data_IF_594323267040
#
_entry.id   IF_594323267040
#
_cell.length_a   1.000
_cell.length_b   1.000
_cell.length_c   1.000
_cell.angle_alpha   90.00
_cell.angle_beta   90.00
_cell.angle_gamma   90.00
#
_symmetry.space_group_name_H-M   'P 1'
#
loop_
_entity.id
_entity.type
_entity.pdbx_description
1 polymer ?
#
# COMPACT_ATOMS: atom_id res chain seq x y z
N UNK A 1 -4.75 16.12 6.27
CA UNK A 1 -5.17 16.60 5.25
C UNK A 1 -4.13 18.07 4.76
N UNK A 2 -3.59 17.71 3.99
CA UNK A 2 -2.84 19.15 3.39
C UNK A 2 -2.96 19.71 2.26
N UNK A 3 -3.56 20.96 1.97
CA UNK A 3 -4.70 21.09 0.47
C UNK A 3 -3.09 22.59 -0.16
N UNK A 4 -2.56 21.83 -1.57
CA UNK A 4 -1.92 22.74 -1.95
C UNK A 4 -2.90 23.02 -2.78
N UNK A 5 -3.03 24.37 -3.23
CA UNK A 5 -4.09 25.27 -4.26
C UNK A 5 -2.68 24.85 -5.67
N UNK A 6 -2.75 24.91 -6.47
CA UNK A 6 -2.01 24.41 -8.30
C UNK A 6 -2.73 25.23 -8.75
N UNK A 7 -1.77 26.24 -9.70
CA UNK A 7 -2.13 27.37 -10.07
C UNK A 7 -2.43 26.46 -11.75
N UNK A 8 -3.49 26.67 -12.38
CA UNK A 8 -3.32 26.23 -13.69
C UNK A 8 -2.60 26.68 -15.08
N UNK A 9 -2.06 25.99 -15.74
CA UNK A 9 -1.18 26.24 -16.56
C UNK A 9 -1.79 27.40 -17.28
N UNK A 10 -0.62 28.17 -18.04
CA UNK A 10 -1.06 29.56 -19.02
C UNK A 10 -1.76 29.18 -20.46
N UNK A 11 -1.57 28.04 -21.06
CA UNK A 11 -2.45 27.79 -22.23
C UNK A 11 -3.73 27.79 -21.73
N UNK A 12 -4.44 26.98 -20.77
CA UNK A 12 -5.80 27.04 -20.53
C UNK A 12 -6.38 28.63 -20.06
N UNK A 13 -5.74 28.82 -19.26
CA UNK A 13 -6.49 30.18 -18.58
C UNK A 13 -6.46 31.25 -20.20
N UNK A 14 -5.57 30.71 -20.82
CA UNK A 14 -5.97 31.66 -22.30
C UNK A 14 -7.32 30.93 -23.15
N UNK A 15 -7.23 29.84 -23.27
CA UNK A 15 -8.46 29.41 -23.92
C UNK A 15 -9.58 29.76 -22.89
N UNK A 16 -9.29 29.41 -21.59
CA UNK A 16 -10.75 30.34 -20.96
C UNK A 16 -11.31 31.29 -21.07
N UNK A 17 -9.90 32.46 -21.49
CA UNK A 17 -9.99 33.65 -21.93
C UNK A 17 -11.15 34.03 -23.02
N UNK A 18 -10.26 33.36 -24.17
CA UNK A 18 -11.12 33.30 -25.27
C UNK A 18 -12.65 33.21 -25.05
N UNK A 19 -12.88 31.89 -24.53
CA UNK A 19 -14.49 31.16 -24.07
C UNK A 19 -15.02 32.20 -23.61
N UNK A 20 -14.78 32.76 -22.40
CA UNK A 20 -15.44 33.95 -21.78
C UNK A 20 -15.86 34.88 -22.44
N UNK A 21 -15.25 35.71 -23.73
CA UNK A 21 -14.99 36.46 -24.29
C UNK A 21 -16.30 36.04 -25.37
N UNK A 22 -16.01 35.25 -26.01
CA UNK A 22 -17.68 34.53 -26.64
C UNK A 22 -18.99 34.00 -26.24
N UNK A 23 -18.66 33.83 -25.00
CA UNK A 23 -19.88 33.68 -23.79
C UNK A 23 -20.40 35.02 -23.90
N UNK A 24 -19.88 35.46 -23.61
CA UNK A 24 -20.34 37.77 -23.63
C UNK A 24 -20.66 37.77 -24.51
N UNK A 25 -20.51 37.44 -26.16
CA UNK A 25 -21.14 38.04 -27.56
C UNK A 25 -21.93 37.52 -27.04
N UNK A 26 -22.32 36.37 -27.10
CA UNK A 26 -23.81 35.22 -26.85
C UNK A 26 -24.75 36.06 -25.99
N UNK A 27 -24.42 36.61 -25.16
CA UNK A 27 -25.30 37.04 -23.87
C UNK A 27 -26.19 38.50 -24.15
N UNK A 28 -24.94 38.95 -25.18
CA UNK A 28 -25.70 40.22 -25.90
C UNK A 28 -26.52 40.02 -27.07
N UNK A 29 -27.40 38.73 -27.60
CA UNK A 29 -28.14 38.02 -28.11
C UNK A 29 -29.56 38.43 -27.65
N UNK A 30 -30.74 38.97 -27.99
CA UNK A 30 -31.99 38.99 -27.37
C UNK A 30 -33.05 38.84 -29.02
N UNK A 31 -33.34 37.96 -28.95
CA UNK A 31 -34.69 37.52 -29.93
C UNK A 31 -35.89 38.73 -29.91
N UNK A 32 -36.80 38.58 -30.23
CA UNK A 32 -38.06 39.61 -30.23
C UNK A 32 -39.02 38.47 -29.36
N UNK A 33 -39.18 37.07 -30.02
CA UNK A 33 -39.65 36.02 -29.36
C UNK A 33 -39.42 34.85 -29.07
N UNK A 34 -39.68 33.92 -29.00
CA UNK A 34 -38.91 32.86 -28.73
C UNK A 34 -38.39 31.99 -30.13
N UNK A 35 -37.40 32.88 -30.49
CA UNK A 35 -36.79 32.37 -31.61
C UNK A 35 -35.07 32.02 -31.61
N UNK A 36 -34.81 32.33 -30.66
CA UNK A 36 -33.39 31.52 -30.73
C UNK A 36 -33.28 29.94 -30.10
N UNK A 37 -32.31 29.32 -30.55
CA UNK A 37 -32.24 27.54 -30.32
C UNK A 37 -30.88 27.35 -29.94
N UNK A 38 -30.99 26.83 -28.80
CA UNK A 38 -29.30 26.31 -28.42
C UNK A 38 -29.31 24.74 -28.39
N UNK A 39 -28.68 23.85 -28.90
CA UNK A 39 -28.60 22.88 -29.03
C UNK A 39 -27.46 22.10 -28.48
N UNK A 40 -27.03 21.30 -27.24
CA UNK A 40 -25.97 20.95 -26.75
C UNK A 40 -26.19 19.35 -27.42
N UNK A 41 -24.74 18.68 -28.14
CA UNK A 41 -24.43 17.55 -28.39
C UNK A 41 -23.37 17.22 -27.78
N UNK A 42 -23.63 15.96 -26.98
CA UNK A 42 -22.42 15.45 -26.29
C UNK A 42 -21.72 14.59 -27.17
N UNK A 43 -20.33 14.25 -26.83
CA UNK A 43 -19.72 13.50 -28.24
C UNK A 43 -20.28 12.09 -28.08
N UNK A 44 -20.99 10.96 -27.21
CA UNK A 44 -21.47 10.12 -27.67
C UNK A 44 -22.96 9.76 -27.63
N UNK A 45 -23.14 11.22 -28.36
CA UNK A 45 -24.85 11.47 -29.37
C UNK A 45 -24.84 10.79 -30.30
N UNK A 46 -25.96 10.13 -30.73
CA UNK A 46 -26.00 9.20 -32.00
C UNK A 46 -26.94 10.23 -32.99
N UNK A 47 -26.33 10.04 -34.06
CA UNK A 47 -26.69 11.11 -34.77
C UNK A 47 -28.01 11.43 -35.54
N UNK A 48 -28.15 9.53 -35.48
CA UNK A 48 -29.75 9.36 -35.94
C UNK A 48 -31.23 10.15 -35.24
N UNK A 49 -30.85 9.84 -33.44
CA UNK A 49 -31.35 10.82 -33.04
C UNK A 49 -31.46 12.47 -32.91
N UNK A 50 -30.47 12.38 -32.88
CA UNK A 50 -30.17 14.21 -33.02
C UNK A 50 -31.19 14.31 -34.02
N UNK A 51 -30.80 13.98 -35.21
CA UNK A 51 -31.51 14.59 -36.51
C UNK A 51 -32.96 14.18 -36.27
N UNK A 52 -33.58 12.92 -35.74
CA UNK A 52 -34.94 12.45 -35.99
C UNK A 52 -35.67 14.25 -34.67
N UNK A 53 -34.92 14.13 -33.52
CA UNK A 53 -35.57 15.38 -32.66
C UNK A 53 -35.45 16.52 -33.54
N UNK A 54 -35.04 17.26 -34.55
CA UNK A 54 -35.06 18.27 -35.38
C UNK A 54 -35.67 18.50 -35.99
N UNK A 55 -35.79 17.01 -37.01
CA UNK A 55 -37.12 17.14 -37.72
C UNK A 55 -38.64 16.94 -37.26
N UNK A 56 -38.69 16.76 -36.05
CA UNK A 56 -39.63 16.56 -34.93
C UNK A 56 -40.24 18.03 -34.60
N UNK A 57 -39.05 18.99 -33.97
CA UNK A 57 -39.10 20.00 -33.48
C UNK A 57 -39.18 21.09 -34.67
N UNK A 58 -38.82 20.95 -35.67
CA UNK A 58 -39.41 21.26 -37.23
C UNK A 58 -41.26 21.14 -37.48
N UNK A 59 -41.59 19.91 -37.68
CA UNK A 59 -42.85 19.58 -37.47
C UNK A 59 -44.01 20.18 -36.84
N UNK A 60 -43.25 20.38 -35.34
CA UNK A 60 -44.20 20.85 -34.04
C UNK A 60 -44.08 22.56 -33.98
N UNK A 61 -43.38 23.33 -34.89
CA UNK A 61 -42.56 24.60 -35.05
C UNK A 61 -43.66 25.04 -35.95
N UNK A 62 -44.82 24.35 -36.57
CA UNK A 62 -46.34 24.76 -37.63
C UNK A 62 -46.96 25.43 -36.90
N UNK A 63 -47.10 24.65 -35.40
CA UNK A 63 -48.29 25.34 -34.50
C UNK A 63 -47.86 26.36 -33.98
N UNK A 64 -46.83 27.27 -34.40
CA UNK A 64 -46.63 28.78 -33.56
C UNK A 64 -47.59 29.59 -34.64
N UNK A 65 -48.26 30.48 -33.43
CA UNK A 65 -49.35 31.07 -33.59
C UNK A 65 -48.38 32.54 -34.84
N UNK A 66 -47.70 33.32 -34.41
CA UNK A 66 -47.31 34.51 -34.99
C UNK A 66 -46.53 33.62 -36.22
N UNK A 67 -46.99 34.39 -37.42
CA UNK A 67 -46.21 33.75 -38.48
C UNK A 67 -44.79 34.08 -38.80
N UNK A 68 -44.36 34.99 -38.27
CA UNK A 68 -42.55 35.52 -38.37
C UNK A 68 -42.10 34.89 -37.32
N UNK A 69 -42.59 34.88 -35.94
CA UNK A 69 -41.80 33.46 -35.46
C UNK A 69 -41.78 32.58 -35.81
N UNK A 70 -42.84 31.65 -36.65
CA UNK A 70 -42.85 30.38 -37.15
C UNK A 70 -41.49 30.73 -38.36
N UNK A 71 -41.74 31.35 -39.35
CA UNK A 71 -40.87 31.32 -40.17
C UNK A 71 -39.57 31.76 -39.63
N UNK A 72 -38.99 32.43 -38.93
CA UNK A 72 -37.75 31.84 -38.24
C UNK A 72 -37.12 30.99 -37.32
N UNK A 73 -38.06 30.38 -36.80
CA UNK A 73 -37.95 28.87 -36.05
C UNK A 73 -37.54 28.27 -37.21
N UNK A 74 -38.20 28.16 -37.73
CA UNK A 74 -38.33 26.98 -39.29
C UNK A 74 -37.35 27.50 -39.67
N UNK A 75 -37.09 28.77 -40.49
CA UNK A 75 -35.35 28.64 -40.70
C UNK A 75 -33.95 28.53 -40.23
N UNK A 76 -33.81 28.46 -38.57
CA UNK A 76 -33.44 28.28 -37.35
C UNK A 76 -33.23 27.25 -38.04
N UNK A 77 -34.18 25.99 -37.73
CA UNK A 77 -33.76 24.42 -37.26
C UNK A 77 -33.63 24.21 -38.92
N UNK A 78 -34.01 24.60 -40.09
CA UNK A 78 -33.25 24.36 -41.27
C UNK A 78 -32.42 24.19 -41.46
N UNK A 79 -31.75 25.46 -40.88
CA UNK A 79 -30.12 25.79 -41.00
C UNK A 79 -29.54 24.93 -40.13
N UNK A 80 -29.90 24.26 -39.03
CA UNK A 80 -29.04 23.69 -38.19
C UNK A 80 -29.35 22.25 -38.72
N UNK A 81 -30.21 21.58 -39.40
CA UNK A 81 -30.00 20.45 -39.79
C UNK A 81 -29.25 20.33 -40.80
N UNK A 82 -29.50 21.41 -42.23
CA UNK A 82 -28.19 21.40 -43.31
C UNK A 82 -27.01 21.42 -42.73
N UNK A 83 -26.67 22.33 -41.44
CA UNK A 83 -25.06 21.81 -40.64
C UNK A 83 -24.65 21.01 -40.62
N UNK A 84 -25.80 20.12 -39.82
CA UNK A 84 -25.52 18.83 -39.34
C UNK A 84 -25.50 17.18 -40.03
N UNK A 85 -25.91 17.80 -41.66
CA UNK A 85 -25.57 17.20 -42.42
C UNK A 85 -23.93 17.05 -43.31
N UNK A 86 -23.57 18.68 -43.48
CA UNK A 86 -22.31 19.19 -43.70
C UNK A 86 -21.19 18.51 -43.28
N UNK A 87 -21.11 18.33 -41.63
CA UNK A 87 -20.20 17.86 -41.09
C UNK A 87 -20.43 16.50 -40.31
N UNK A 88 -21.24 15.73 -41.24
CA UNK A 88 -20.46 14.13 -41.07
C UNK A 88 -21.01 13.66 -39.68
N UNK A 89 -21.24 14.14 -38.95
CA UNK A 89 -21.26 14.10 -37.12
C UNK A 89 -20.17 14.08 -36.65
N UNK A 90 -18.89 14.25 -36.99
CA UNK A 90 -17.97 14.06 -36.50
C UNK A 90 -17.54 15.56 -35.23
N UNK A 91 -18.19 15.12 -34.38
CA UNK A 91 -18.53 15.84 -33.09
C UNK A 91 -16.94 15.47 -32.36
N UNK A 92 -16.44 17.03 -31.67
CA UNK A 92 -15.49 17.39 -31.56
C UNK A 92 -15.35 16.25 -29.65
N UNK A 93 -14.24 16.08 -29.45
CA UNK A 93 -14.28 15.23 -28.30
C UNK A 93 -15.07 15.22 -27.09
N UNK A 94 -14.79 17.41 -26.77
CA UNK A 94 -15.90 17.47 -26.00
C UNK A 94 -17.21 17.80 -25.88
N UNK A 95 -17.78 17.48 -27.48
CA UNK A 95 -18.91 17.79 -27.47
C UNK A 95 -18.71 18.84 -28.43
N UNK A 96 -20.54 19.61 -29.00
CA UNK A 96 -20.82 20.48 -29.91
C UNK A 96 -21.42 21.30 -29.17
N UNK A 97 -21.50 22.35 -29.45
CA UNK A 97 -22.87 23.17 -29.18
C UNK A 97 -23.10 24.62 -30.42
N UNK A 98 -24.41 24.66 -30.60
CA UNK A 98 -24.99 25.27 -32.32
C UNK A 98 -26.14 25.92 -31.32
N UNK A 99 -25.98 27.55 -31.77
CA UNK A 99 -26.44 28.27 -31.41
C UNK A 99 -27.36 28.87 -33.08
N UNK A 100 -28.47 29.10 -33.03
CA UNK A 100 -29.13 29.63 -33.88
C UNK A 100 -30.19 30.57 -33.95
N UNK A 101 -30.44 31.74 -34.51
CA UNK A 101 -31.91 31.96 -34.77
C UNK A 101 -31.62 33.62 -35.08
N UNK A 102 -32.65 33.96 -35.61
CA UNK A 102 -32.72 35.48 -35.78
C UNK A 102 -32.05 36.33 -34.69
N UNK A 103 -30.91 36.96 -34.88
CA UNK A 103 -29.86 38.20 -34.39
C UNK A 103 -30.30 39.60 -35.10
N UNK A 104 -31.46 39.77 -35.70
CA UNK A 104 -31.42 41.18 -36.27
C UNK A 104 -32.24 41.71 -35.27
N UNK A 105 -31.55 42.85 -35.10
CA UNK A 105 -32.21 44.40 -34.27
C UNK A 105 -33.14 45.01 -35.04
N UNK A 106 -33.46 44.84 -36.52
CA UNK A 106 -33.96 45.81 -37.32
C UNK A 106 -35.66 44.66 -37.47
N UNK A 107 -36.58 45.35 -37.43
CA UNK A 107 -37.92 44.81 -37.60
C UNK A 107 -37.50 44.28 -39.35
N UNK A 108 -38.17 43.67 -39.81
CA UNK A 108 -38.73 43.23 -41.20
C UNK A 108 -37.36 42.82 -41.89
N UNK A 109 -36.15 42.61 -41.78
CA UNK A 109 -34.90 42.47 -42.23
C UNK A 109 -34.47 40.89 -41.38
N UNK A 110 -35.13 39.57 -41.38
CA UNK A 110 -34.37 38.52 -41.23
C UNK A 110 -33.17 38.18 -41.06
N UNK A 111 -32.24 38.00 -39.91
CA UNK A 111 -30.83 37.63 -40.42
C UNK A 111 -30.69 36.50 -39.43
N UNK A 112 -30.72 35.27 -39.77
CA UNK A 112 -31.10 33.75 -39.03
C UNK A 112 -29.33 33.40 -39.06
N UNK A 113 -28.35 33.34 -37.94
CA UNK A 113 -27.40 33.00 -38.39
C UNK A 113 -26.94 31.59 -37.53
N UNK A 114 -26.05 31.09 -37.47
CA UNK A 114 -26.00 29.98 -37.03
C UNK A 114 -24.17 29.71 -36.44
N UNK A 115 -24.11 29.78 -35.68
CA UNK A 115 -23.05 29.95 -34.49
C UNK A 115 -22.31 28.50 -33.56
N UNK A 116 -21.14 27.95 -33.92
CA UNK A 116 -21.06 26.61 -33.53
C UNK A 116 -20.06 26.87 -31.97
N UNK A 117 -19.98 26.13 -31.26
CA UNK A 117 -19.06 26.91 -30.32
C UNK A 117 -18.53 25.38 -29.53
N UNK A 118 -17.12 25.19 -29.52
CA UNK A 118 -16.35 23.71 -28.85
C UNK A 118 -16.53 24.39 -27.27
N UNK A 119 -17.01 23.66 -26.46
CA UNK A 119 -17.06 23.55 -24.82
C UNK A 119 -15.96 22.97 -24.50
N UNK A 120 -15.21 23.98 -23.30
CA UNK A 120 -14.28 23.43 -22.50
C UNK A 120 -14.08 22.40 -22.27
N UNK A 121 -15.27 21.80 -21.40
CA UNK A 121 -14.94 20.78 -20.74
C UNK A 121 -16.25 19.61 -21.23
N UNK A 122 -15.86 18.36 -21.40
CA UNK A 122 -16.71 17.74 -22.25
C UNK A 122 -18.58 17.63 -21.70
N UNK A 123 -19.53 17.72 -22.83
CA UNK A 123 -20.53 17.30 -22.24
C UNK A 123 -21.11 16.01 -22.19
N UNK A 124 -22.03 16.33 -21.08
CA UNK A 124 -23.09 14.76 -21.00
C UNK A 124 -23.83 14.55 -21.43
N UNK A 125 -24.59 15.73 -21.08
CA UNK A 125 -26.23 15.60 -21.72
C UNK A 125 -26.50 16.13 -22.58
N UNK A 126 -27.42 15.62 -23.82
CA UNK A 126 -28.16 16.50 -24.45
C UNK A 126 -29.26 17.11 -24.90
N UNK A 127 -28.46 18.74 -25.10
CA UNK A 127 -29.80 19.90 -24.26
C UNK A 127 -30.03 20.13 -25.70
N UNK A 128 -31.53 20.43 -25.65
CA UNK A 128 -32.50 21.44 -27.07
C UNK A 128 -33.19 22.16 -26.35
N UNK A 129 -33.15 23.89 -26.52
CA UNK A 129 -33.79 24.92 -25.21
C UNK A 129 -34.09 26.02 -26.70
N UNK A 130 -35.27 26.65 -26.84
CA UNK A 130 -35.46 27.30 -27.80
C UNK A 130 -36.09 28.56 -26.46
N UNK A 131 -35.55 29.76 -26.69
CA UNK A 131 -36.22 31.20 -25.92
C UNK A 131 -36.04 32.05 -26.60
N UNK A 132 -36.20 33.57 -25.64
CA UNK A 132 -36.06 34.77 -26.48
C UNK A 132 -34.26 34.89 -26.38
N UNK A 133 -33.69 34.40 -25.58
CA UNK A 133 -32.17 34.39 -25.36
C UNK A 133 -31.79 32.96 -25.19
N UNK A 134 -30.28 33.35 -26.04
CA UNK A 134 -29.35 31.49 -25.85
C UNK A 134 -29.45 30.98 -24.43
N UNK A 135 -29.33 29.62 -24.50
CA UNK A 135 -29.47 29.49 -22.82
C UNK A 135 -28.13 28.96 -22.70
N UNK A 136 -27.04 29.83 -22.02
CA UNK A 136 -25.35 30.00 -22.04
C UNK A 136 -25.51 29.03 -20.51
N UNK A 137 -26.53 28.79 -19.64
CA UNK A 137 -26.23 28.49 -18.03
C UNK A 137 -24.83 27.28 -18.07
N UNK A 138 -25.02 26.12 -18.81
CA UNK A 138 -24.23 25.36 -18.99
C UNK A 138 -22.96 25.35 -19.19
N UNK A 139 -22.54 26.52 -20.29
CA UNK A 139 -21.50 26.86 -20.27
C UNK A 139 -21.08 28.09 -19.45
N UNK A 140 -21.49 28.44 -19.05
CA UNK A 140 -21.45 29.68 -17.33
C UNK A 140 -20.96 28.61 -16.26
N UNK A 141 -21.48 27.62 -15.88
CA UNK A 141 -20.57 26.77 -15.15
C UNK A 141 -19.45 25.78 -15.42
N UNK A 142 -19.04 26.15 -16.59
CA UNK A 142 -18.15 25.16 -17.17
C UNK A 142 -16.57 26.03 -16.72
N UNK A 143 -17.36 27.20 -16.87
CA UNK A 143 -16.16 28.81 -16.65
C UNK A 143 -16.27 29.34 -15.26
N UNK A 144 -17.39 29.13 -14.77
CA UNK A 144 -16.78 29.42 -13.06
C UNK A 144 -15.71 29.13 -12.44
N UNK A 145 -14.94 29.23 -12.13
CA UNK A 145 -13.65 29.09 -11.21
C UNK A 145 -14.25 28.10 -10.29
N UNK A 146 -13.81 26.71 -10.80
CA UNK A 146 -13.55 25.07 -9.54
C UNK A 146 -12.00 25.36 -8.76
N UNK A 147 -12.26 26.00 -7.26
CA UNK A 147 -11.05 25.78 -6.74
C UNK A 147 -10.18 24.38 -6.84
N UNK A 148 -9.01 24.38 -7.26
CA UNK A 148 -8.47 22.88 -7.03
C UNK A 148 -7.67 22.90 -6.35
N UNK A 149 -8.22 21.64 -5.25
CA UNK A 149 -7.87 21.73 -3.99
C UNK A 149 -7.04 20.22 -3.87
N UNK A 150 -5.60 20.32 -4.05
CA UNK A 150 -4.78 19.02 -3.74
C UNK A 150 -4.94 18.60 -2.62
N UNK A 151 -5.81 17.41 -2.73
CA UNK A 151 -5.88 16.30 -1.33
C UNK A 151 -4.78 15.22 -1.15
N UNK A 152 -4.27 15.66 0.11
CA UNK A 152 -2.83 14.54 0.62
C UNK A 152 -3.50 13.42 1.84
N UNK A 153 -3.83 12.18 1.85
CA UNK A 153 -3.74 11.38 2.69
C UNK A 153 -2.57 10.75 2.85
N UNK A 154 -1.97 10.96 4.00
CA UNK A 154 -0.71 10.36 4.30
C UNK A 154 -1.57 8.54 5.33
N UNK A 155 -1.20 7.63 5.29
CA UNK A 155 -1.45 6.94 7.04
C UNK A 155 -0.03 5.95 7.13
N UNK A 156 0.48 5.41 8.14
CA UNK A 156 1.67 4.41 7.73
C UNK A 156 1.50 3.62 7.19
N UNK A 157 0.86 2.92 6.64
CA UNK A 157 0.79 2.14 5.59
C UNK A 157 0.24 2.38 3.48
N UNK A 158 -0.02 3.48 3.58
CA UNK A 158 -0.44 3.83 2.62
C UNK A 158 -0.54 5.19 2.53
N UNK A 159 -0.68 6.62 0.99
CA UNK A 159 -0.60 7.50 1.03
C UNK A 159 -1.58 7.58 -0.27
N UNK A 160 -2.33 8.33 -0.06
CA UNK A 160 -3.23 8.72 -1.62
C UNK A 160 -3.25 10.33 -1.76
N UNK A 161 -2.66 10.05 -3.11
CA UNK A 161 -3.18 11.89 -4.00
C UNK A 161 -3.88 12.06 -4.74
N UNK A 162 -5.39 12.65 -4.36
CA UNK A 162 -5.78 13.39 -5.04
C UNK A 162 -6.18 14.56 -5.27
N UNK A 163 -6.84 15.06 -6.72
CA UNK A 163 -7.64 16.51 -6.91
C UNK A 163 -8.79 16.48 -6.42
N UNK A 164 -9.12 17.52 -5.78
CA UNK A 164 -10.63 17.89 -5.61
C UNK A 164 -11.14 19.34 -6.74
N UNK A 165 -12.11 19.26 -7.50
CA UNK A 165 -12.19 19.98 -8.91
C UNK A 165 -14.01 20.59 -8.23
N UNK A 166 -13.75 21.46 -7.67
CA UNK A 166 -15.16 21.65 -7.03
C UNK A 166 -15.66 20.79 -6.05
N UNK A 167 -16.74 19.95 -6.40
CA UNK A 167 -17.03 18.71 -5.87
C UNK A 167 -16.71 17.79 -5.90
N UNK A 168 -16.11 17.09 -6.97
CA UNK A 168 -15.76 15.92 -7.42
C UNK A 168 -14.19 16.01 -7.20
N UNK A 169 -13.56 14.51 -6.67
CA UNK A 169 -12.32 14.14 -6.79
C UNK A 169 -12.19 13.38 -7.60
N UNK A 170 -10.98 13.38 -7.99
CA UNK A 170 -9.70 12.70 -8.98
C UNK A 170 -8.63 11.72 -8.22
N UNK A 171 -8.58 10.85 -8.18
CA UNK A 171 -7.19 10.10 -7.27
C UNK A 171 -5.95 9.78 -8.41
N UNK A 172 -5.34 10.72 -8.09
CA UNK A 172 -3.95 10.74 -8.64
C UNK A 172 -2.89 9.62 -9.16
N UNK A 173 -2.82 8.60 -7.41
CA UNK A 173 -2.13 8.31 -7.30
C UNK A 173 -2.51 7.16 -5.75
N UNK A 174 -2.06 6.32 -5.81
CA UNK A 174 -2.31 5.38 -4.58
C UNK A 174 -1.05 4.52 -4.58
N UNK A 175 -0.03 4.97 -3.18
CA UNK A 175 1.04 4.35 -2.92
C UNK A 175 0.92 3.51 -1.41
N UNK A 176 1.38 2.52 -1.57
CA UNK A 176 1.34 1.86 -0.64
C UNK A 176 2.98 1.56 0.01
N UNK A 177 3.21 1.74 1.59
CA UNK A 177 4.29 2.07 2.35
C UNK A 177 4.09 0.18 2.17
N UNK A 178 5.64 -0.64 2.34
CA UNK A 178 5.74 -1.62 2.61
C UNK A 178 5.78 -1.71 4.13
N UNK A 179 6.36 -0.76 4.80
CA UNK A 179 6.17 -0.26 5.94
C UNK A 179 5.44 -1.33 7.05
N UNK A 180 5.94 -2.39 7.55
CA UNK A 180 5.02 -3.29 8.63
C UNK A 180 4.71 -2.68 9.59
N UNK A 181 3.78 -2.27 9.65
CA UNK A 181 2.31 -1.89 11.06
C UNK A 181 2.70 -2.53 12.46
N UNK A 182 2.80 -1.71 13.23
CA UNK A 182 2.85 -2.04 14.23
C UNK A 182 2.16 -3.81 14.90
N UNK A 183 2.50 -4.62 15.19
CA UNK A 183 1.69 -6.21 15.55
C UNK A 183 1.72 -5.69 17.11
N UNK A 184 0.53 -6.30 17.82
CA UNK A 184 0.31 -6.39 19.34
C UNK A 184 1.15 -7.80 19.30
N UNK A 185 1.85 -8.29 18.80
CA UNK A 185 2.62 -9.28 19.18
C UNK A 185 4.19 -8.58 18.58
N UNK A 186 5.24 -8.63 19.45
CA UNK A 186 6.33 -7.85 19.01
C UNK A 186 6.94 -8.60 17.88
N UNK A 187 6.70 -7.67 17.31
CA UNK A 187 7.78 -7.45 15.60
C UNK A 187 8.77 -6.58 16.15
N UNK A 188 10.23 -6.90 16.43
CA UNK A 188 11.39 -6.56 15.75
C UNK A 188 12.22 -7.47 16.08
N UNK A 189 13.82 -7.49 14.69
CA UNK A 189 14.55 -8.75 15.00
C UNK A 189 15.78 -8.21 16.05
N UNK A 190 16.09 -9.22 16.72
CA UNK A 190 17.29 -9.77 17.64
C UNK A 190 18.48 -10.16 15.62
N UNK A 191 19.98 -10.13 16.21
CA UNK A 191 20.45 -9.74 14.88
C UNK A 191 20.16 -11.62 14.56
N UNK A 192 20.73 -11.92 13.42
CA UNK A 192 20.49 -13.61 12.90
C UNK A 192 20.98 -14.61 13.69
N UNK A 193 22.32 -14.27 14.05
CA UNK A 193 23.03 -14.75 14.76
C UNK A 193 22.55 -15.37 16.39
N UNK A 194 21.49 -14.42 16.92
CA UNK A 194 20.93 -14.73 18.03
C UNK A 194 20.24 -15.86 18.41
N UNK A 195 20.79 -16.66 19.53
CA UNK A 195 19.96 -17.93 19.54
C UNK A 195 18.58 -17.77 20.36
N UNK A 196 17.72 -18.15 19.99
CA UNK A 196 16.80 -19.19 20.48
C UNK A 196 16.12 -20.42 20.73
N UNK A 197 15.42 -21.11 21.89
CA UNK A 197 15.20 -22.06 22.64
C UNK A 197 13.94 -22.74 20.94
N UNK A 198 14.45 -23.80 20.27
CA UNK A 198 13.32 -25.07 20.37
C UNK A 198 12.50 -25.25 21.21
N UNK A 199 11.37 -25.93 21.33
CA UNK A 199 10.44 -26.60 22.03
C UNK A 199 10.96 -27.82 22.95
N UNK A 200 11.76 -28.51 22.20
CA UNK A 200 13.24 -29.60 22.73
C UNK A 200 14.07 -29.06 23.36
N UNK A 201 14.58 -28.05 23.31
CA UNK A 201 15.42 -27.80 23.94
C UNK A 201 17.04 -27.44 23.48
N UNK A 202 16.94 -27.40 22.18
CA UNK A 202 17.76 -27.43 21.18
C UNK A 202 18.16 -25.92 20.37
N UNK A 203 19.13 -25.19 21.20
CA UNK A 203 19.48 -23.44 20.33
C UNK A 203 19.42 -23.63 18.89
N UNK A 204 18.97 -23.06 18.49
CA UNK A 204 18.35 -22.58 17.09
C UNK A 204 19.13 -21.30 16.94
N UNK A 205 19.61 -20.91 15.75
CA UNK A 205 20.09 -19.17 15.42
C UNK A 205 18.63 -18.77 14.93
N UNK A 206 18.38 -17.62 15.25
CA UNK A 206 17.23 -17.04 14.07
C UNK A 206 17.17 -17.35 12.22
N UNK A 207 18.19 -16.97 11.80
CA UNK A 207 18.71 -17.71 10.35
C UNK A 207 18.12 -18.99 9.98
N UNK A 208 18.38 -19.71 11.21
CA UNK A 208 17.97 -21.29 11.02
C UNK A 208 16.45 -21.82 11.12
N UNK A 209 15.96 -20.65 11.87
CA UNK A 209 14.36 -20.66 11.98
C UNK A 209 13.45 -21.13 10.89
N UNK A 210 12.58 -21.72 10.20
CA UNK A 210 11.98 -21.45 9.25
C UNK A 210 10.09 -21.91 9.58
N UNK A 211 9.84 -21.49 8.95
CA UNK A 211 7.45 -21.36 9.20
C UNK A 211 7.49 -23.05 9.55
N UNK A 212 6.48 -22.51 11.02
CA UNK A 212 6.31 -24.05 11.26
C UNK A 212 6.92 -24.58 12.25
N UNK A 213 8.00 -23.98 12.54
CA UNK A 213 9.21 -24.67 14.03
C UNK A 213 8.70 -24.11 15.20
N UNK A 214 8.66 -24.90 16.11
CA UNK A 214 7.69 -24.58 16.92
C UNK A 214 9.11 -24.55 18.04
N UNK A 215 8.96 -23.03 18.87
CA UNK A 215 9.70 -22.10 19.37
C UNK A 215 9.32 -22.25 21.17
N UNK A 216 10.21 -22.41 21.88
CA UNK A 216 9.79 -21.93 23.40
C UNK A 216 9.29 -20.49 23.77
N UNK A 217 7.89 -19.84 23.98
CA UNK A 217 7.68 -18.53 24.47
C UNK A 217 7.29 -18.67 25.54
N UNK A 218 6.64 -17.15 26.09
CA UNK A 218 6.44 -16.96 27.24
C UNK A 218 5.12 -15.98 27.62
N UNK A 219 3.90 -16.63 28.01
CA UNK A 219 2.86 -15.92 27.93
C UNK A 219 3.06 -14.86 29.15
N UNK A 220 2.32 -13.88 28.58
CA UNK A 220 2.13 -12.44 29.68
C UNK A 220 1.26 -12.72 30.76
N UNK A 221 0.23 -13.43 31.00
CA UNK A 221 -0.48 -13.97 31.80
C UNK A 221 -1.56 -15.00 31.78
N UNK A 222 -0.71 -15.49 32.79
CA UNK A 222 0.25 -15.80 33.74
C UNK A 222 1.65 -15.96 33.12
N UNK A 223 2.34 -15.66 33.98
CA UNK A 223 4.37 -15.43 33.29
C UNK A 223 4.30 -17.42 33.20
N UNK A 224 4.07 -18.05 32.47
CA UNK A 224 4.25 -18.76 32.31
C UNK A 224 4.79 -19.80 30.76
N UNK A 225 5.82 -20.58 30.94
CA UNK A 225 6.98 -21.35 29.82
C UNK A 225 5.35 -21.82 28.43
N UNK A 226 5.30 -21.64 27.63
CA UNK A 226 4.46 -21.80 26.20
C UNK A 226 5.32 -22.27 25.26
N UNK A 227 4.41 -22.86 23.96
CA UNK A 227 5.27 -23.36 22.90
C UNK A 227 4.60 -22.42 21.79
N UNK A 228 4.68 -21.95 21.12
CA UNK A 228 4.28 -20.76 19.80
C UNK A 228 4.96 -21.91 18.06
N UNK A 229 4.54 -21.64 17.12
CA UNK A 229 4.73 -21.88 16.00
C UNK A 229 5.46 -20.29 15.02
N UNK A 230 6.09 -20.59 15.03
CA UNK A 230 6.82 -19.76 14.16
C UNK A 230 5.63 -19.56 12.58
N UNK A 231 4.92 -18.53 13.01
CA UNK A 231 4.07 -18.18 11.65
C UNK A 231 4.67 -17.73 9.75
N UNK A 232 5.69 -16.92 10.14
CA UNK A 232 6.52 -15.84 9.51
C UNK A 232 7.94 -15.83 9.73
N UNK A 233 8.96 -15.67 8.81
CA UNK A 233 10.42 -15.27 8.81
C UNK A 233 10.44 -14.51 7.46
N UNK A 234 11.11 -12.89 8.41
CA UNK A 234 11.19 -11.65 7.27
C UNK A 234 12.69 -11.53 8.09
N UNK A 235 13.61 -11.10 6.64
CA UNK A 235 14.78 -10.30 7.14
C UNK A 235 15.02 -8.74 6.62
N UNK A 236 15.94 -8.15 7.39
CA UNK A 236 15.60 -5.92 7.12
C UNK A 236 16.64 -6.00 7.49
N UNK A 237 17.59 -5.14 6.44
CA UNK A 237 18.73 -4.64 6.73
C UNK A 237 18.70 -3.38 7.08
N UNK A 238 19.65 -2.83 8.08
CA UNK A 238 19.60 -1.49 8.97
C UNK A 238 20.88 -1.28 8.90
N UNK A 239 20.80 0.30 8.60
CA UNK A 239 22.18 0.83 8.42
C UNK A 239 23.01 1.25 9.84
N UNK A 240 22.13 0.70 11.11
CA UNK A 240 22.65 0.90 12.43
C UNK A 240 21.91 -0.25 12.90
N UNK A 241 22.80 -0.06 14.64
CA UNK A 241 22.20 -1.79 15.67
C UNK A 241 22.31 -0.30 16.65
N UNK A 242 22.01 -0.83 17.95
CA UNK A 242 22.26 -1.23 19.35
C UNK A 242 22.99 -2.20 19.66
N UNK A 243 23.96 -2.01 20.72
CA UNK A 243 24.67 -3.06 21.55
C UNK A 243 23.98 -2.64 23.06
N UNK A 244 22.90 -3.91 23.69
CA UNK A 244 22.56 -3.52 24.72
C UNK A 244 23.51 -4.74 25.96
N UNK A 245 24.24 -4.03 27.08
CA UNK A 245 25.01 -5.18 27.59
C UNK A 245 24.28 -5.20 29.03
N UNK A 246 24.03 -6.11 29.16
CA UNK A 246 23.80 -6.60 30.80
C UNK A 246 24.45 -6.94 31.42
N UNK A 247 23.99 -6.44 32.69
CA UNK A 247 24.75 -6.82 34.44
C UNK A 247 25.08 -8.29 34.73
N UNK A 248 23.87 -8.81 34.84
CA UNK A 248 23.51 -9.95 35.51
C UNK A 248 22.26 -10.79 35.12
N UNK A 249 22.23 -11.99 34.04
CA UNK A 249 23.60 -12.27 33.34
C UNK A 249 24.56 -11.12 32.45
N UNK A 250 25.89 -11.60 32.52
CA UNK A 250 26.82 -10.74 31.34
C UNK A 250 26.16 -10.81 30.03
N UNK A 251 25.17 -10.64 29.26
CA UNK A 251 25.02 -10.91 27.75
C UNK A 251 25.07 -9.87 27.04
N UNK A 252 25.23 -9.91 25.66
CA UNK A 252 25.18 -8.76 25.05
C UNK A 252 24.22 -8.84 23.70
N UNK A 253 23.12 -8.06 23.80
CA UNK A 253 21.83 -8.16 22.59
C UNK A 253 21.99 -7.20 21.64
N UNK A 254 22.37 -7.45 20.29
CA UNK A 254 22.37 -6.85 19.00
C UNK A 254 20.97 -6.59 18.70
N UNK A 255 20.49 -5.40 18.76
CA UNK A 255 19.22 -4.71 18.34
C UNK A 255 18.96 -3.77 17.07
N UNK A 256 17.61 -3.75 16.49
CA UNK A 256 17.45 -2.08 16.25
C UNK A 256 16.74 -1.38 17.02
N UNK A 257 17.01 -0.15 17.18
CA UNK A 257 16.31 1.28 18.07
C UNK A 257 14.87 1.02 18.45
N UNK A 258 14.22 0.38 17.51
CA UNK A 258 13.01 0.42 17.56
C UNK A 258 12.39 -1.21 18.08
N UNK A 259 13.22 -1.71 18.20
CA UNK A 259 13.14 -3.19 18.73
C UNK A 259 12.75 -3.17 20.37
N UNK A 260 11.64 -4.29 20.47
CA UNK A 260 11.22 -4.23 22.34
C UNK A 260 11.42 -4.90 23.33
N UNK A 261 11.75 -4.45 23.86
CA UNK A 261 12.47 -5.20 25.05
C UNK A 261 11.54 -5.12 26.38
N UNK A 262 11.22 -6.66 26.81
CA UNK A 262 10.49 -6.34 28.53
C UNK A 262 11.51 -6.03 29.35
N UNK A 263 10.89 -5.06 30.37
CA UNK A 263 11.37 -4.35 31.44
C UNK A 263 10.93 -4.49 32.28
N UNK A 264 11.43 -4.69 33.85
CA UNK A 264 10.51 -4.92 34.60
C UNK A 264 10.54 -3.55 35.43
N UNK A 265 9.26 -3.07 35.67
CA UNK A 265 8.15 -2.27 35.88
C UNK A 265 8.43 -2.08 37.55
N UNK A 266 8.31 -0.90 38.10
CA UNK A 266 8.03 -0.35 39.79
C UNK A 266 6.96 -1.59 40.36
N UNK A 267 6.22 -1.67 39.79
CA UNK A 267 5.13 -2.92 40.23
C UNK A 267 4.43 -4.44 40.24
N UNK A 268 5.78 -5.01 39.66
CA UNK A 268 6.42 -5.89 39.42
C UNK A 268 4.98 -6.28 37.48
N UNK A 269 4.87 -5.44 37.50
CA UNK A 269 4.13 -5.36 35.77
C UNK A 269 5.32 -5.28 34.54
N UNK A 270 5.04 -5.98 33.89
CA UNK A 270 5.74 -6.34 32.65
C UNK A 270 5.70 -4.95 31.63
N UNK A 271 6.75 -3.90 31.59
CA UNK A 271 6.45 -3.16 30.50
C UNK A 271 7.31 -3.45 29.58
N UNK A 272 6.93 -2.84 27.95
CA UNK A 272 7.50 -3.05 27.23
C UNK A 272 8.16 -1.22 26.57
N UNK A 273 9.49 -1.65 26.44
CA UNK A 273 10.38 -0.38 26.17
C UNK A 273 10.83 -0.46 25.19
N UNK A 274 10.84 0.72 24.25
CA UNK A 274 12.12 0.08 22.73
C UNK A 274 13.65 0.27 23.22
N UNK A 275 14.04 -0.17 22.30
CA UNK A 275 15.42 0.11 22.64
C UNK A 275 16.45 1.28 22.75
N UNK A 276 16.02 2.12 21.99
CA UNK A 276 16.15 3.39 21.91
C UNK A 276 15.87 4.01 23.17
N UNK A 277 14.72 3.66 24.23
CA UNK A 277 13.79 4.30 24.95
C UNK A 277 14.82 3.77 26.25
N UNK A 278 15.78 2.36 26.62
CA UNK A 278 16.24 2.05 27.46
C UNK A 278 17.38 3.21 27.85
N UNK A 279 17.57 3.29 29.59
CA UNK A 279 18.57 3.68 30.28
C UNK A 279 19.24 3.09 30.85
N UNK A 280 20.29 2.98 31.25
CA UNK A 280 21.60 2.67 32.40
C UNK A 280 20.31 2.32 33.59
N UNK A 281 20.53 1.22 34.25
CA UNK A 281 19.77 0.82 35.50
C UNK A 281 18.70 0.35 34.96
N UNK A 282 17.66 0.28 33.92
CA UNK A 282 16.53 -0.71 33.19
C UNK A 282 16.93 -2.15 33.55
N UNK A 283 16.05 -2.74 33.92
CA UNK A 283 16.03 -4.23 34.34
C UNK A 283 15.48 -4.85 33.25
N UNK A 284 16.30 -5.47 31.77
CA UNK A 284 16.09 -6.36 30.95
C UNK A 284 15.28 -7.98 31.27
N UNK A 285 14.24 -8.13 31.20
CA UNK A 285 13.92 -9.79 31.16
C UNK A 285 14.64 -10.19 30.17
N UNK A 286 15.42 -11.19 30.80
CA UNK A 286 15.97 -12.73 30.09
C UNK A 286 16.01 -13.91 31.00
N UNK A 287 15.79 -14.68 29.71
CA UNK A 287 15.54 -16.22 30.32
C UNK A 287 16.86 -17.20 30.94
N UNK A 288 16.89 -16.89 32.76
CA UNK A 288 18.29 -16.98 32.81
C UNK A 288 18.32 -18.97 33.16
N UNK A 289 17.26 -19.50 33.08
CA UNK A 289 17.22 -21.07 33.04
C UNK A 289 15.89 -21.78 32.97
N UNK A 290 15.91 -22.67 31.74
CA UNK A 290 15.06 -23.48 31.08
C UNK A 290 15.23 -24.69 31.60
N UNK A 291 14.19 -25.41 32.62
CA UNK A 291 14.25 -26.83 33.18
C UNK A 291 13.92 -27.96 32.11
N UNK A 292 14.74 -27.85 32.04
CA UNK A 292 14.19 -29.33 30.49
C UNK A 292 14.15 -30.72 31.38
N UNK A 293 12.82 -31.47 30.94
CA UNK A 293 12.80 -32.64 31.59
C UNK A 293 12.91 -33.70 30.51
N UNK A 294 14.28 -33.19 29.69
CA UNK A 294 14.41 -34.58 29.05
C UNK A 294 15.12 -35.89 29.14
N UNK A 295 14.36 -37.56 28.49
CA UNK A 295 14.94 -38.10 28.70
C UNK A 295 16.32 -38.84 28.48
N UNK A 296 17.30 -38.60 29.08
CA UNK A 296 19.01 -38.97 29.18
C UNK A 296 19.05 -39.90 28.34
N UNK A 297 19.70 -39.42 26.77
CA UNK A 297 20.20 -39.93 25.90
C UNK A 297 21.03 -40.81 26.15
N UNK A 298 20.83 -42.30 26.09
CA UNK A 298 21.82 -43.48 26.64
C UNK A 298 22.59 -44.00 25.43
N UNK A 299 23.06 -42.40 24.42
CA UNK A 299 24.05 -42.77 23.78
C UNK A 299 25.32 -43.69 23.63
N UNK A 300 25.78 -43.45 24.93
CA UNK A 300 27.17 -44.35 25.57
C UNK A 300 26.93 -44.37 27.42
N UNK A 301 26.94 -45.62 27.93
CA UNK A 301 26.91 -46.02 29.31
C UNK A 301 27.80 -45.12 29.76
N UNK A 302 28.13 -44.68 31.30
CA UNK A 302 29.17 -43.60 31.99
C UNK A 302 30.49 -44.59 31.95
N UNK A 303 30.79 -45.60 31.69
CA UNK A 303 32.03 -46.30 31.50
C UNK A 303 32.16 -46.39 30.09
N UNK A 304 31.61 -46.27 29.41
CA UNK A 304 32.10 -46.35 27.97
C UNK A 304 32.55 -45.04 27.69
N UNK A 305 31.67 -43.79 28.53
CA UNK A 305 31.97 -41.97 28.00
C UNK A 305 33.21 -41.78 29.26
N UNK A 306 33.58 -42.45 29.95
CA UNK A 306 34.90 -42.20 31.05
C UNK A 306 36.23 -43.19 29.97
N UNK A 307 35.96 -43.99 29.20
CA UNK A 307 36.91 -45.06 28.99
C UNK A 307 37.14 -43.91 27.39
N UNK A 308 36.40 -43.58 26.89
CA UNK A 308 36.64 -42.63 25.32
C UNK A 308 37.56 -41.21 26.04
N UNK A 309 36.80 -40.40 27.01
CA UNK A 309 37.51 -39.38 27.55
C UNK A 309 38.57 -39.09 28.01
N UNK A 310 39.24 -40.50 28.84
CA UNK A 310 40.41 -40.57 29.00
C UNK A 310 41.42 -41.10 27.57
N UNK A 311 40.94 -42.22 26.72
CA UNK A 311 41.94 -42.01 25.36
C UNK A 311 41.54 -40.67 24.50
N UNK A 312 40.50 -40.28 24.44
CA UNK A 312 41.25 -38.65 24.15
C UNK A 312 41.70 -37.33 24.84
N UNK A 313 41.62 -37.75 26.17
CA UNK A 313 42.84 -36.77 26.93
C UNK A 313 43.81 -37.10 27.12
N UNK A 314 44.29 -38.59 27.86
CA UNK A 314 45.42 -38.80 28.46
C UNK A 314 45.95 -40.17 27.61
N UNK A 315 45.18 -40.87 26.99
CA UNK A 315 45.58 -42.00 26.19
C UNK A 315 45.93 -42.15 25.07
N UNK A 316 47.38 -42.50 24.40
CA UNK A 316 47.39 -42.77 23.12
C UNK A 316 46.91 -43.86 22.60
N UNK A 317 46.57 -43.93 21.71
CA UNK A 317 46.09 -45.32 20.93
C UNK A 317 46.93 -45.69 19.28
N UNK A 318 47.67 -46.73 19.81
CA UNK A 318 48.52 -46.78 18.00
C UNK A 318 47.75 -48.14 17.27
N UNK A 319 47.53 -47.72 16.28
CA UNK A 319 46.98 -49.25 15.49
C UNK A 319 48.56 -49.59 14.79
N UNK A 320 48.86 -50.49 14.37
CA UNK A 320 49.59 -51.40 14.48
C UNK A 320 49.50 -52.60 13.83
N UNK A 321 48.95 -53.85 14.95
CA UNK A 321 48.65 -54.95 13.82
C UNK A 321 47.38 -55.47 15.13
N UNK A 322 47.15 -54.46 16.28
CA UNK A 322 45.78 -54.73 17.32
C UNK A 322 45.84 -53.34 17.97
N UNK A 323 44.44 -52.95 18.29
CA UNK A 323 44.63 -51.33 18.68
C UNK A 323 45.63 -51.34 19.95
N UNK A 324 46.32 -50.64 20.77
CA UNK A 324 46.73 -51.36 21.73
C UNK A 324 46.19 -49.38 22.23
N UNK A 325 45.95 -49.45 23.98
CA UNK A 325 46.23 -48.45 24.74
C UNK A 325 46.87 -48.47 25.61
N UNK A 326 47.95 -47.41 25.74
CA UNK A 326 48.83 -47.22 26.54
C UNK A 326 48.02 -46.04 27.61
N UNK A 327 48.61 -46.81 28.98
CA UNK A 327 48.05 -45.80 30.15
C UNK A 327 49.32 -45.34 30.32
N UNK A 328 49.19 -43.97 31.01
CA UNK A 328 50.77 -42.89 31.09
C UNK A 328 50.77 -42.59 32.78
N UNK A 329 49.63 -42.82 33.48
CA UNK A 329 49.75 -43.00 34.80
C UNK A 329 50.16 -43.83 35.18
N UNK A 330 50.77 -43.62 36.71
CA UNK A 330 51.97 -44.65 37.49
C UNK A 330 51.21 -45.40 38.76
N UNK A 331 49.57 -44.98 38.69
CA UNK A 331 48.75 -45.93 39.47
C UNK A 331 47.58 -46.64 38.87
N UNK A 332 48.87 -48.10 39.69
CA UNK A 332 48.13 -49.53 38.94
C UNK A 332 47.00 -50.13 39.10
N UNK A 333 46.42 -49.38 39.95
CA UNK A 333 45.22 -49.56 40.86
C UNK A 333 44.30 -48.59 39.38
N UNK A 334 44.40 -47.45 39.11
CA UNK A 334 44.05 -46.89 37.91
C UNK A 334 43.50 -47.29 36.77
N UNK A 335 44.86 -48.12 36.02
CA UNK A 335 44.74 -48.90 35.13
C UNK A 335 44.12 -50.05 34.72
N UNK A 336 44.00 -50.83 36.56
CA UNK A 336 43.09 -52.11 36.42
C UNK A 336 41.47 -51.86 36.24
N UNK A 337 41.26 -50.87 37.19
CA UNK A 337 40.00 -49.90 36.54
C UNK A 337 39.88 -49.97 35.88
N UNK A 338 40.33 -49.21 34.72
CA UNK A 338 39.95 -49.06 33.03
C UNK A 338 39.92 -50.00 32.40
N UNK A 339 41.00 -51.46 32.86
CA UNK A 339 41.13 -52.05 32.33
C UNK A 339 40.13 -53.37 32.03
N UNK A 340 39.58 -53.70 33.79
CA UNK A 340 38.03 -54.48 33.79
C UNK A 340 37.15 -53.74 33.40
N UNK A 341 36.87 -52.13 33.06
CA UNK A 341 35.48 -51.46 32.18
C UNK A 341 35.97 -52.16 30.69
N UNK A 342 37.21 -52.17 30.13
CA UNK A 342 37.85 -52.46 29.11
C UNK A 342 37.44 -54.05 28.37
N UNK A 343 37.56 -54.97 29.82
CA UNK A 343 37.23 -56.34 29.44
C UNK A 343 35.25 -56.72 29.32
N UNK A 344 34.42 -55.81 30.46
CA UNK A 344 33.65 -55.76 29.94
C UNK A 344 33.18 -55.88 28.73
N UNK A 345 34.01 -54.60 28.25
CA UNK A 345 32.90 -53.95 26.68
C UNK A 345 33.40 -54.63 25.78
N UNK A 346 34.39 -55.15 25.71
CA UNK A 346 35.21 -55.89 24.55
C UNK A 346 35.10 -57.90 24.71
N UNK A 347 34.46 -58.27 25.53
CA UNK A 347 33.84 -59.54 25.64
C UNK A 347 35.01 -60.67 26.41
N UNK A 348 35.59 -59.74 27.13
CA UNK A 348 37.21 -60.62 27.81
C UNK A 348 38.19 -60.60 26.46
N UNK A 349 38.12 -60.05 25.92
CA UNK A 349 38.88 -60.21 24.38
C UNK A 349 40.48 -59.22 24.48
N UNK A 350 40.13 -58.05 25.31
CA UNK A 350 41.16 -57.45 25.93
C UNK A 350 42.23 -58.43 26.92
N UNK A 351 43.50 -58.00 26.44
CA UNK A 351 44.89 -57.84 27.57
C UNK A 351 45.56 -57.15 27.73
N UNK A 352 46.16 -57.42 29.70
CA UNK A 352 46.59 -55.99 29.96
C UNK A 352 47.71 -56.86 29.93
N UNK A 353 49.35 -55.94 29.51
CA UNK A 353 50.55 -56.22 29.65
C UNK A 353 51.19 -55.15 29.92
N UNK A 354 52.15 -55.65 31.38
CA UNK A 354 52.94 -54.24 32.12
C UNK A 354 54.16 -53.91 30.98
#
# INVERSE_FOLDING_TARGET
>A
MMVVKEDLSAEFEAELSVFKKKLKFFKKFKGKGTELISLYIPPAADRSAVMGQITEELSQSSNIKSQITRKNVQGALRKINNFLKQINFKIPENGMVVFCGNISEREGTPDIRLFTVRPVQKLKVKLYWCDSTFHLDPLEEMVRPTDYYGILVIDKRESTIALLIGKKYEVLGHFTSNVAGKIKAGGQCVAEDSLVFSKNGVLKEIKEIKEGDVLSCVSKNPLKETSGKCVDTFSKNSDYCLRVQTKEPLQEIEVTPEHRLFVAGNNELLEEKFAEDLKEGDSVLLLKKMNFKGKKSSIIERKEAQLIGFITGDGYCEKKRSWRIRFYESEKQTANRYFKHSKQLFKNRAKMRW
#
